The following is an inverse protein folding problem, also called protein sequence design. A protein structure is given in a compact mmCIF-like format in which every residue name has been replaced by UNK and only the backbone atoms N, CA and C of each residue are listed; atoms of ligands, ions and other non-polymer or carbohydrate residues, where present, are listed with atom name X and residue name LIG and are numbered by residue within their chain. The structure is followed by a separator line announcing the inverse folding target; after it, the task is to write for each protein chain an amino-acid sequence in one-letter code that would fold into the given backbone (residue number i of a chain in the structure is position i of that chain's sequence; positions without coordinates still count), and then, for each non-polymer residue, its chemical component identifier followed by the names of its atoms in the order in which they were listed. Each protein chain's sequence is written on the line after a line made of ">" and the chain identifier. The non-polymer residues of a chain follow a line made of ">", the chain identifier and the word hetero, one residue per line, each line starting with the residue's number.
data_IF_479710488953
#
_entry.id   IF_479710488953
#
_cell.length_a   1.000
_cell.length_b   1.000
_cell.length_c   1.000
_cell.angle_alpha   90.00
_cell.angle_beta   90.00
_cell.angle_gamma   90.00
#
_symmetry.space_group_name_H-M   'P 1'
#
loop_
_entity.id
_entity.type
_entity.pdbx_description
1 polymer ?
#
# COMPACT_ATOMS: atom_id res chain seq x y z
N UNK A 1 23.08 -118.65 4.93
CA UNK A 1 24.17 -117.07 5.75
C UNK A 1 24.25 -116.60 3.42
N UNK A 2 24.16 -115.47 3.61
CA UNK A 2 23.98 -114.72 2.17
C UNK A 2 22.65 -114.56 1.95
N UNK A 3 22.18 -113.47 0.90
CA UNK A 3 22.24 -112.28 0.58
C UNK A 3 20.96 -111.63 0.59
N UNK A 4 21.27 -110.45 -0.50
CA UNK A 4 21.37 -109.32 -1.09
C UNK A 4 20.85 -108.10 -1.28
N UNK A 5 21.37 -107.18 -1.39
CA UNK A 5 21.13 -106.27 -2.25
C UNK A 5 20.25 -104.79 -2.06
N UNK A 6 20.43 -103.60 -1.32
CA UNK A 6 20.73 -102.35 -2.03
C UNK A 6 21.21 -101.50 -0.66
N UNK A 7 22.03 -100.67 -0.96
CA UNK A 7 23.09 -99.29 -0.35
C UNK A 7 22.43 -98.04 -0.67
N UNK A 8 22.99 -97.11 0.93
CA UNK A 8 23.11 -95.94 1.06
C UNK A 8 24.39 -95.75 0.28
N UNK A 9 24.63 -94.43 -0.12
CA UNK A 9 25.82 -93.66 -0.41
C UNK A 9 25.56 -92.51 0.17
N UNK A 10 26.58 -91.69 0.53
CA UNK A 10 26.48 -90.66 1.37
C UNK A 10 26.83 -89.13 0.21
N UNK A 11 26.53 -87.54 0.78
CA UNK A 11 27.12 -86.74 -0.08
C UNK A 11 27.61 -85.33 0.83
N UNK A 12 28.98 -84.89 0.76
CA UNK A 12 29.69 -84.16 1.20
C UNK A 12 29.07 -82.92 1.69
N UNK A 13 29.86 -82.50 3.14
CA UNK A 13 28.95 -81.28 3.41
C UNK A 13 29.64 -79.68 2.49
N UNK A 14 30.32 -79.73 1.72
CA UNK A 14 31.06 -78.86 0.99
C UNK A 14 30.75 -77.56 0.30
N UNK A 15 29.63 -77.68 0.13
CA UNK A 15 28.75 -76.96 -0.92
C UNK A 15 27.69 -75.62 -0.57
N UNK A 16 28.07 -74.82 -0.60
CA UNK A 16 27.25 -73.21 -0.63
C UNK A 16 25.93 -73.47 -0.68
N UNK A 17 24.55 -73.30 -0.30
CA UNK A 17 23.75 -72.81 -0.43
C UNK A 17 22.84 -72.03 0.24
N UNK A 18 23.27 -70.25 -0.25
CA UNK A 18 22.89 -69.62 0.85
C UNK A 18 21.12 -69.14 0.45
N UNK A 19 20.47 -69.65 0.94
CA UNK A 19 18.79 -69.58 1.02
C UNK A 19 18.84 -68.21 1.58
N UNK A 20 18.81 -66.96 0.97
CA UNK A 20 18.88 -65.69 1.72
C UNK A 20 17.56 -64.99 3.09
N UNK A 21 17.94 -65.25 4.21
CA UNK A 21 16.72 -64.59 5.11
C UNK A 21 15.85 -63.78 4.59
N UNK A 22 14.42 -64.06 4.46
CA UNK A 22 13.56 -62.93 4.09
C UNK A 22 13.65 -62.33 5.40
N UNK A 23 13.98 -61.11 5.94
CA UNK A 23 14.06 -59.66 6.85
C UNK A 23 12.12 -58.97 6.87
N UNK A 24 12.06 -59.33 7.25
CA UNK A 24 10.42 -58.30 7.45
C UNK A 24 10.64 -57.26 8.20
N UNK A 25 10.56 -56.12 7.64
CA UNK A 25 10.61 -54.45 8.05
C UNK A 25 9.32 -54.16 8.51
N UNK A 26 8.17 -54.67 8.68
CA UNK A 26 6.70 -54.05 8.92
C UNK A 26 7.47 -53.49 10.60
N UNK A 27 6.98 -52.63 11.22
CA UNK A 27 6.76 -51.20 12.04
C UNK A 27 8.06 -51.00 12.04
N UNK A 28 8.88 -51.39 11.68
CA UNK A 28 10.64 -50.42 11.75
C UNK A 28 10.85 -49.36 11.22
N UNK A 29 11.47 -48.74 12.13
CA UNK A 29 11.53 -47.51 11.76
C UNK A 29 12.68 -46.78 11.24
N UNK A 30 12.98 -46.41 9.53
CA UNK A 30 14.12 -45.68 9.12
C UNK A 30 14.30 -44.64 9.23
N UNK A 31 14.78 -43.56 9.83
CA UNK A 31 15.17 -42.62 9.72
C UNK A 31 13.30 -41.58 10.13
N UNK A 32 13.18 -40.96 9.45
CA UNK A 32 11.56 -40.76 9.52
C UNK A 32 11.11 -41.42 8.26
N UNK A 33 11.29 -42.44 8.04
CA UNK A 33 10.35 -43.50 7.65
C UNK A 33 9.59 -44.27 8.33
N UNK A 34 8.61 -44.91 9.00
CA UNK A 34 8.05 -45.77 9.31
C UNK A 34 7.67 -46.75 8.16
N UNK A 35 7.82 -48.11 8.13
CA UNK A 35 7.55 -49.07 7.37
C UNK A 35 5.50 -49.57 7.69
N UNK A 36 5.02 -49.64 6.78
CA UNK A 36 3.77 -49.89 7.56
C UNK A 36 3.65 -51.10 6.33
N UNK A 37 3.62 -51.63 5.11
CA UNK A 37 3.01 -53.02 4.70
C UNK A 37 4.23 -53.04 3.35
N UNK A 38 4.26 -54.23 2.70
CA UNK A 38 5.35 -54.84 2.11
C UNK A 38 4.37 -54.45 0.71
N UNK A 39 5.12 -53.83 -0.49
CA UNK A 39 4.79 -53.62 -1.70
C UNK A 39 5.17 -54.21 -2.72
N UNK A 40 4.68 -54.35 -3.66
CA UNK A 40 4.97 -55.15 -4.61
C UNK A 40 6.51 -55.29 -4.98
N UNK A 41 7.48 -56.29 -5.07
CA UNK A 41 8.81 -56.21 -5.92
C UNK A 41 9.42 -55.78 -7.28
N UNK A 42 9.84 -54.76 -6.97
CA UNK A 42 10.51 -54.08 -8.22
C UNK A 42 11.34 -54.77 -9.09
N UNK A 43 11.03 -55.22 -10.81
CA UNK A 43 11.36 -56.01 -11.45
C UNK A 43 12.42 -55.33 -12.30
N UNK A 44 13.87 -55.68 -12.27
CA UNK A 44 14.17 -54.76 -13.27
C UNK A 44 14.49 -55.06 -14.75
N UNK A 45 14.85 -54.41 -15.93
CA UNK A 45 15.19 -54.95 -17.27
C UNK A 45 15.97 -55.92 -17.44
N UNK A 46 16.70 -56.31 -16.42
CA UNK A 46 18.22 -57.41 -16.21
C UNK A 46 17.55 -58.80 -15.26
N UNK A 47 16.34 -58.76 -15.02
CA UNK A 47 15.66 -59.55 -14.34
C UNK A 47 16.03 -59.82 -12.73
N UNK A 48 16.42 -58.76 -12.31
CA UNK A 48 16.81 -58.83 -11.00
C UNK A 48 15.55 -57.98 -10.40
N UNK A 49 14.87 -58.74 -9.25
CA UNK A 49 13.61 -58.33 -8.46
C UNK A 49 14.22 -57.99 -6.98
N UNK A 50 13.58 -56.60 -6.63
CA UNK A 50 13.86 -56.02 -4.98
C UNK A 50 12.55 -55.34 -4.52
N UNK A 51 12.42 -56.03 -3.00
CA UNK A 51 11.13 -55.95 -2.47
C UNK A 51 11.52 -54.79 -2.07
N UNK A 52 9.87 -54.08 -1.90
CA UNK A 52 9.55 -52.88 -1.57
C UNK A 52 8.90 -52.81 -0.51
N UNK A 53 8.58 -51.97 0.02
CA UNK A 53 8.18 -51.59 1.34
C UNK A 53 7.70 -50.12 1.22
N UNK A 54 6.59 -50.13 1.48
CA UNK A 54 5.13 -48.47 1.98
C UNK A 54 5.48 -48.30 2.86
N UNK A 55 6.00 -47.18 3.45
CA UNK A 55 6.53 -46.41 4.06
C UNK A 55 5.39 -45.03 4.42
N UNK A 56 5.15 -44.68 5.52
CA UNK A 56 4.60 -43.69 6.25
C UNK A 56 6.03 -42.66 6.44
N UNK A 57 6.26 -41.47 5.78
CA UNK A 57 6.93 -40.45 6.38
C UNK A 57 6.53 -39.38 7.55
N UNK A 58 7.27 -39.06 8.51
CA UNK A 58 6.98 -37.96 9.36
C UNK A 58 6.72 -37.03 8.94
N UNK A 59 6.32 -36.72 7.87
CA UNK A 59 5.61 -35.58 7.63
C UNK A 59 4.45 -36.11 6.35
N UNK A 60 3.71 -37.07 7.03
CA UNK A 60 2.44 -37.57 6.43
C UNK A 60 2.26 -38.31 5.20
N UNK A 61 3.48 -37.81 4.14
CA UNK A 61 3.61 -38.19 2.85
C UNK A 61 3.78 -39.87 2.66
N UNK A 62 3.40 -40.38 1.84
CA UNK A 62 3.62 -42.38 1.91
C UNK A 62 4.53 -42.02 1.10
N UNK A 63 5.56 -43.40 0.84
CA UNK A 63 6.91 -43.74 -0.39
C UNK A 63 6.71 -45.15 -0.38
N UNK A 64 7.44 -45.50 -1.76
CA UNK A 64 7.63 -47.08 -1.67
C UNK A 64 9.29 -47.01 -1.94
N UNK A 65 9.64 -47.89 -0.93
CA UNK A 65 11.58 -47.49 -0.77
C UNK A 65 12.13 -49.23 -0.96
N UNK A 66 13.12 -50.03 -1.54
CA UNK A 66 13.35 -50.78 -1.38
C UNK A 66 14.09 -51.31 0.10
N UNK A 67 13.65 -52.59 0.56
CA UNK A 67 14.64 -52.98 2.15
C UNK A 67 15.75 -52.75 2.46
N UNK A 68 16.35 -53.11 0.89
CA UNK A 68 17.96 -52.64 0.70
C UNK A 68 18.51 -51.09 1.28
N UNK A 69 17.69 -50.37 0.82
CA UNK A 69 17.75 -48.97 0.81
C UNK A 69 17.54 -48.48 2.30
N UNK A 70 16.51 -48.70 2.92
CA UNK A 70 16.18 -48.72 4.20
C UNK A 70 17.09 -49.06 5.16
N UNK A 71 17.81 -50.39 4.58
CA UNK A 71 18.59 -51.18 5.92
C UNK A 71 20.11 -50.50 5.80
N UNK A 72 20.42 -50.05 4.60
CA UNK A 72 21.36 -49.20 4.04
C UNK A 72 22.06 -47.96 4.70
N UNK A 73 20.37 -47.05 5.15
CA UNK A 73 20.14 -46.01 5.43
C UNK A 73 20.03 -44.74 4.10
N UNK A 74 20.27 -45.12 3.12
CA UNK A 74 20.41 -44.77 1.23
C UNK A 74 19.26 -43.89 1.33
N UNK A 75 18.32 -44.44 1.91
CA UNK A 75 16.51 -43.57 2.12
C UNK A 75 16.11 -42.97 3.18
N UNK A 76 16.17 -42.20 4.20
CA UNK A 76 15.61 -41.79 5.70
C UNK A 76 14.63 -40.90 5.43
N UNK A 77 13.45 -40.56 4.29
CA UNK A 77 12.54 -40.05 4.38
C UNK A 77 11.97 -40.01 2.86
N UNK A 78 10.64 -39.63 2.48
CA UNK A 78 10.12 -39.74 1.32
C UNK A 78 10.79 -38.89 0.46
N UNK A 79 12.05 -38.01 0.40
CA UNK A 79 12.67 -36.70 -0.42
C UNK A 79 12.09 -35.92 0.41
N UNK A 80 11.47 -34.85 1.49
CA UNK A 80 11.06 -34.13 1.51
C UNK A 80 12.04 -34.29 2.78
N UNK A 81 13.42 -34.50 2.95
CA UNK A 81 14.86 -33.97 3.71
C UNK A 81 15.68 -33.20 2.53
N UNK A 82 15.63 -33.90 0.90
CA UNK A 82 16.39 -33.61 0.55
C UNK A 82 16.43 -31.79 -0.34
N UNK A 83 17.11 -30.95 0.58
CA UNK A 83 17.31 -29.75 0.60
C UNK A 83 17.53 -28.66 1.75
N UNK A 84 17.71 -29.69 3.24
CA UNK A 84 17.97 -29.17 3.98
C UNK A 84 16.84 -28.96 5.27
N UNK A 85 17.35 -29.68 6.17
CA UNK A 85 16.51 -30.36 7.63
C UNK A 85 15.14 -29.13 7.70
N UNK A 86 13.87 -30.04 7.36
CA UNK A 86 12.47 -29.75 7.25
C UNK A 86 12.16 -29.86 8.56
N UNK A 87 12.06 -28.79 9.53
CA UNK A 87 11.24 -28.46 10.81
C UNK A 87 10.05 -28.36 10.59
N UNK A 88 9.35 -29.05 11.33
CA UNK A 88 7.75 -28.52 10.99
C UNK A 88 7.45 -27.03 12.08
N UNK A 89 6.74 -26.38 11.73
CA UNK A 89 6.61 -25.37 12.34
C UNK A 89 4.96 -24.86 12.90
N UNK A 90 4.21 -26.03 12.60
CA UNK A 90 2.85 -26.03 12.85
C UNK A 90 2.79 -25.51 14.13
N UNK A 91 1.72 -24.89 14.83
CA UNK A 91 1.15 -24.72 16.45
C UNK A 91 2.25 -23.57 16.92
N UNK A 92 3.51 -23.24 16.24
CA UNK A 92 4.50 -22.84 16.76
C UNK A 92 4.13 -20.90 16.69
N UNK A 93 4.58 -20.25 18.18
CA UNK A 93 4.29 -18.61 18.20
C UNK A 93 5.75 -17.91 17.62
N UNK A 94 5.76 -16.66 17.05
CA UNK A 94 6.80 -16.25 16.36
C UNK A 94 6.40 -14.59 16.49
N UNK A 95 6.92 -14.03 17.71
CA UNK A 95 6.01 -13.05 18.16
C UNK A 95 4.69 -12.95 17.94
N UNK A 96 3.91 -12.03 17.48
CA UNK A 96 2.44 -11.92 17.13
C UNK A 96 2.13 -13.04 16.35
N UNK A 97 2.43 -14.00 15.92
CA UNK A 97 2.37 -14.97 14.84
C UNK A 97 2.21 -15.89 15.23
N UNK A 98 0.77 -17.19 15.11
CA UNK A 98 0.58 -18.35 15.21
C UNK A 98 1.01 -19.13 14.05
N UNK A 99 1.92 -19.90 13.81
CA UNK A 99 1.74 -20.93 12.63
C UNK A 99 0.85 -21.92 12.38
N UNK A 100 -0.28 -21.38 11.86
CA UNK A 100 -1.28 -22.69 11.42
C UNK A 100 -0.62 -23.99 10.60
N UNK A 101 -0.18 -24.08 9.18
CA UNK A 101 -0.16 -25.01 8.47
C UNK A 101 0.97 -24.67 7.37
N UNK A 102 2.01 -25.97 7.10
CA UNK A 102 2.35 -25.59 5.74
C UNK A 102 1.70 -25.16 4.36
N UNK A 103 2.38 -24.62 3.47
CA UNK A 103 1.54 -24.33 2.66
C UNK A 103 1.87 -24.31 1.38
N UNK A 104 2.73 -25.70 0.61
CA UNK A 104 3.67 -25.97 -0.17
C UNK A 104 5.53 -25.74 0.12
N UNK A 105 6.11 -25.10 -1.02
CA UNK A 105 7.52 -24.62 -1.07
C UNK A 105 7.36 -23.60 -2.38
N UNK A 106 8.42 -22.55 -1.93
CA UNK A 106 8.54 -21.87 -3.05
C UNK A 106 9.65 -22.25 -4.66
N UNK A 107 9.91 -21.57 -5.33
CA UNK A 107 10.48 -22.02 -6.71
C UNK A 107 11.80 -22.59 -6.27
N UNK A 108 12.31 -21.83 -5.22
CA UNK A 108 13.80 -22.49 -4.44
C UNK A 108 14.12 -23.38 -3.53
N UNK A 109 13.00 -24.26 -3.43
CA UNK A 109 12.42 -25.38 -2.37
C UNK A 109 12.52 -24.72 -0.77
N UNK A 110 12.30 -23.70 -0.59
CA UNK A 110 12.15 -22.94 0.58
C UNK A 110 10.71 -23.38 0.80
N UNK A 111 10.57 -23.85 2.05
CA UNK A 111 9.09 -24.44 2.80
C UNK A 111 8.21 -23.15 3.42
N UNK A 112 6.96 -23.12 2.69
CA UNK A 112 5.90 -21.65 3.18
C UNK A 112 4.90 -22.13 4.12
N UNK A 113 4.61 -21.68 5.01
CA UNK A 113 3.94 -21.59 6.20
C UNK A 113 2.93 -20.16 5.95
N UNK A 114 1.71 -20.67 6.42
CA UNK A 114 0.59 -19.84 6.33
C UNK A 114 0.24 -19.73 8.43
N UNK A 115 0.19 -18.65 8.63
CA UNK A 115 0.59 -17.95 9.81
C UNK A 115 -0.63 -16.76 10.29
N UNK A 116 -1.47 -16.79 11.26
CA UNK A 116 -2.54 -16.68 12.08
C UNK A 116 -1.82 -15.17 13.20
N UNK A 117 -2.03 -14.03 12.49
CA UNK A 117 -1.62 -12.78 13.32
C UNK A 117 -2.53 -12.37 14.66
N UNK A 118 -2.30 -11.77 15.07
CA UNK A 118 -3.18 -11.65 16.71
C UNK A 118 -4.18 -11.16 16.12
N UNK A 119 -3.47 -9.69 15.70
CA UNK A 119 -4.91 -8.37 14.62
C UNK A 119 -5.57 -9.11 13.65
N UNK A 120 -5.69 -10.52 13.39
CA UNK A 120 -6.58 -11.04 12.67
C UNK A 120 -6.41 -11.12 11.54
N UNK A 121 -5.46 -10.83 11.18
CA UNK A 121 -4.85 -10.97 9.41
C UNK A 121 -3.80 -12.41 9.69
N UNK A 122 -4.40 -13.03 8.15
CA UNK A 122 -3.57 -14.38 8.00
C UNK A 122 -2.65 -13.84 7.18
N UNK A 123 -1.07 -14.14 6.70
CA UNK A 123 0.32 -14.08 6.46
C UNK A 123 0.85 -15.58 5.86
N UNK A 124 1.20 -15.41 4.91
CA UNK A 124 2.10 -16.61 4.13
C UNK A 124 3.70 -16.24 4.03
N UNK A 125 4.82 -17.09 5.00
CA UNK A 125 5.98 -16.49 5.19
C UNK A 125 6.84 -17.61 5.24
N UNK A 126 7.89 -17.15 4.65
CA UNK A 126 8.98 -18.64 4.75
C UNK A 126 9.46 -18.86 5.85
N UNK A 127 9.74 -20.10 5.87
CA UNK A 127 9.82 -21.23 7.02
C UNK A 127 11.36 -20.45 7.58
N UNK A 128 12.32 -20.10 6.93
CA UNK A 128 13.49 -19.70 7.55
C UNK A 128 13.12 -18.15 8.37
N UNK A 129 12.26 -17.22 7.77
CA UNK A 129 12.06 -15.80 8.58
C UNK A 129 11.62 -16.79 9.89
N UNK A 130 10.34 -17.20 9.79
CA UNK A 130 10.19 -17.69 11.00
C UNK A 130 10.80 -18.43 12.20
N UNK A 131 12.48 -19.23 11.43
CA UNK A 131 13.03 -19.63 12.33
C UNK A 131 13.61 -18.41 12.91
N UNK A 132 14.36 -17.89 11.93
CA UNK A 132 15.38 -16.44 12.72
C UNK A 132 14.88 -15.43 13.05
N UNK A 133 13.20 -15.19 13.59
CA UNK A 133 12.81 -13.86 14.01
C UNK A 133 12.66 -13.00 13.47
N UNK A 134 12.83 -12.83 11.89
CA UNK A 134 12.54 -11.75 11.08
C UNK A 134 11.70 -11.33 10.72
N UNK A 135 10.33 -12.57 10.99
CA UNK A 135 8.84 -11.91 10.43
C UNK A 135 8.48 -12.57 11.74
N UNK A 136 7.82 -11.47 12.62
CA UNK A 136 7.11 -11.65 14.00
C UNK A 136 5.57 -10.75 14.12
N UNK A 137 4.88 -10.83 12.66
CA UNK A 137 3.49 -10.08 12.84
C UNK A 137 3.42 -9.83 11.23
N UNK A 138 1.91 -10.05 10.78
CA UNK A 138 1.61 -9.30 9.27
C UNK A 138 2.36 -7.84 8.61
N UNK A 139 2.94 -7.17 9.41
CA UNK A 139 3.58 -5.76 9.77
C UNK A 139 2.75 -5.16 10.67
N UNK A 140 2.10 -5.18 11.50
CA UNK A 140 1.26 -4.56 12.09
C UNK A 140 2.12 -3.68 13.08
N UNK A 141 3.11 -4.39 13.75
CA UNK A 141 4.09 -3.91 14.63
C UNK A 141 5.53 -2.79 14.14
N UNK A 142 5.15 -3.02 12.67
CA UNK A 142 5.97 -1.73 12.15
C UNK A 142 4.79 -0.58 12.16
N UNK A 143 3.93 -1.12 11.31
CA UNK A 143 2.76 0.03 11.36
C UNK A 143 2.41 1.26 12.86
N UNK A 144 2.19 0.25 13.77
CA UNK A 144 2.35 0.81 15.30
C UNK A 144 3.09 1.66 15.43
N UNK A 145 4.49 0.84 15.45
CA UNK A 145 5.61 1.51 15.84
C UNK A 145 6.10 2.86 15.15
N UNK A 146 6.02 3.13 13.60
CA UNK A 146 5.95 4.01 12.70
C UNK A 146 4.95 5.04 13.16
N UNK A 147 3.61 4.62 13.49
CA UNK A 147 2.58 5.68 13.93
C UNK A 147 2.89 6.21 15.03
N UNK A 148 3.75 5.87 16.13
CA UNK A 148 4.00 6.32 17.60
C UNK A 148 5.33 7.20 16.94
N UNK A 149 6.74 6.53 16.32
CA UNK A 149 7.62 7.53 16.03
C UNK A 149 6.77 8.93 15.34
N UNK A 150 6.13 8.76 14.19
CA UNK A 150 5.32 9.85 13.79
C UNK A 150 4.94 11.15 14.08
N UNK A 151 3.81 10.62 15.32
CA UNK A 151 3.50 10.88 16.30
C UNK A 151 4.58 12.37 17.01
N UNK A 152 5.77 11.93 17.44
CA UNK A 152 6.42 12.02 18.85
C UNK A 152 7.43 13.10 17.65
N UNK A 153 7.68 12.50 16.32
CA UNK A 153 8.49 13.49 15.18
C UNK A 153 7.87 14.73 14.46
N UNK A 154 5.93 14.42 15.07
CA UNK A 154 5.80 15.87 14.46
C UNK A 154 6.10 16.91 14.34
N UNK A 155 7.07 17.25 13.34
CA UNK A 155 7.19 19.04 13.08
C UNK A 155 6.09 20.12 13.65
N UNK A 156 6.11 20.49 14.40
CA UNK A 156 4.89 21.55 14.47
C UNK A 156 5.31 22.90 13.92
N UNK A 157 4.60 23.82 12.91
CA UNK A 157 4.60 24.97 12.64
C UNK A 157 5.02 25.60 13.90
N UNK A 158 6.34 27.05 13.51
CA UNK A 158 6.32 28.14 14.58
C UNK A 158 5.28 29.32 13.87
N UNK A 159 4.96 29.90 15.03
CA UNK A 159 3.97 30.76 14.81
C UNK A 159 3.98 32.14 15.62
N UNK A 160 3.74 33.14 14.98
CA UNK A 160 3.73 34.68 15.32
C UNK A 160 2.30 34.90 16.13
N UNK A 161 2.17 35.62 16.72
CA UNK A 161 0.98 35.73 17.35
C UNK A 161 0.85 37.61 18.25
N UNK A 162 2.11 37.66 18.02
CA UNK A 162 1.93 39.13 18.75
C UNK A 162 1.98 40.52 17.83
N UNK A 163 1.13 40.40 16.41
CA UNK A 163 0.34 41.10 15.63
C UNK A 163 -1.05 41.14 15.74
N UNK A 164 -1.55 41.92 15.28
CA UNK A 164 -3.14 42.16 14.52
C UNK A 164 -3.84 40.65 13.93
N UNK A 165 -2.82 39.92 13.39
CA UNK A 165 -3.23 38.42 12.39
C UNK A 165 -2.02 37.48 12.93
N UNK A 166 -1.99 36.40 13.01
CA UNK A 166 -1.49 35.38 13.25
C UNK A 166 -0.25 34.71 12.20
N UNK A 167 1.21 34.67 11.91
CA UNK A 167 1.90 34.56 11.18
C UNK A 167 2.51 33.35 11.01
N UNK A 168 2.50 32.10 10.28
CA UNK A 168 2.73 30.86 10.61
C UNK A 168 3.71 30.37 9.61
N UNK A 169 4.62 29.95 10.41
CA UNK A 169 5.89 29.53 9.38
C UNK A 169 5.58 27.85 8.78
N UNK A 170 5.95 27.88 7.59
CA UNK A 170 5.93 25.95 6.99
C UNK A 170 7.32 25.65 7.52
N UNK A 171 7.29 24.35 7.34
CA UNK A 171 8.64 23.88 7.68
C UNK A 171 9.83 23.95 6.48
N UNK A 172 9.54 24.80 5.84
CA UNK A 172 10.89 25.07 4.31
C UNK A 172 10.86 27.17 4.58
N UNK A 173 10.45 27.87 6.30
CA UNK A 173 10.10 28.62 6.20
C UNK A 173 9.40 29.90 5.36
N UNK A 174 8.40 29.53 4.35
CA UNK A 174 7.35 29.99 3.79
C UNK A 174 6.29 30.78 5.17
N UNK A 175 6.42 31.84 4.57
CA UNK A 175 5.11 32.10 5.74
C UNK A 175 3.82 32.04 5.15
N UNK A 176 2.58 31.73 6.53
CA UNK A 176 1.30 32.04 5.87
C UNK A 176 0.39 32.69 6.97
N UNK A 177 -0.96 33.19 6.55
CA UNK A 177 -1.44 34.21 7.41
C UNK A 177 -3.28 34.53 7.56
N UNK A 178 -3.20 34.12 8.82
CA UNK A 178 -4.70 33.88 9.41
C UNK A 178 -4.94 34.51 10.88
N UNK A 179 -6.36 34.28 10.94
CA UNK A 179 -6.93 35.52 12.12
C UNK A 179 -6.74 34.81 13.26
N UNK A 180 -6.16 35.77 14.61
CA UNK A 180 -5.74 35.14 15.80
C UNK A 180 -6.74 34.32 16.54
N UNK A 181 -8.63 33.93 16.25
CA UNK A 181 -9.10 32.99 16.34
C UNK A 181 -9.04 32.14 15.58
N UNK A 182 -8.71 32.11 14.51
CA UNK A 182 -8.66 30.43 14.03
C UNK A 182 -7.36 29.61 14.48
N UNK A 183 -6.63 30.19 15.29
CA UNK A 183 -5.08 29.79 16.17
C UNK A 183 -5.34 28.60 16.43
N UNK A 184 -6.31 28.23 17.54
CA UNK A 184 -6.90 27.03 18.21
C UNK A 184 -7.21 25.77 16.99
N UNK A 185 -7.71 25.90 16.04
CA UNK A 185 -8.35 25.34 14.82
C UNK A 185 -6.73 24.93 14.01
N UNK A 186 -5.69 25.22 13.98
CA UNK A 186 -4.72 25.18 13.27
C UNK A 186 -3.39 24.56 13.79
N UNK A 187 -3.24 24.55 15.22
CA UNK A 187 -1.81 24.86 15.32
C UNK A 187 -1.79 23.55 15.63
N UNK A 188 -2.14 22.46 15.70
CA UNK A 188 -2.00 20.57 16.08
C UNK A 188 -2.12 20.35 14.61
N UNK A 189 -2.00 21.30 13.42
CA UNK A 189 -1.82 20.59 12.08
C UNK A 189 -0.39 20.74 11.95
N UNK A 190 0.29 20.30 11.10
CA UNK A 190 1.57 20.70 9.85
C UNK A 190 1.02 20.80 9.12
N UNK A 191 1.31 21.93 8.96
CA UNK A 191 1.36 23.13 7.38
C UNK A 191 2.37 22.82 6.33
N UNK A 192 2.29 22.73 4.94
CA UNK A 192 3.14 22.92 3.98
C UNK A 192 2.72 23.59 2.84
N UNK A 193 2.77 24.01 1.89
CA UNK A 193 3.04 24.84 0.67
C UNK A 193 2.38 23.90 -0.20
N UNK A 194 1.47 23.28 -1.10
CA UNK A 194 1.36 22.36 -2.06
C UNK A 194 1.53 23.06 -3.51
N UNK A 195 1.50 22.24 -4.53
CA UNK A 195 2.04 22.90 -6.06
C UNK A 195 1.55 23.66 -6.79
N UNK A 196 0.31 24.51 -6.20
CA UNK A 196 -0.71 25.30 -6.36
C UNK A 196 -0.68 26.26 -5.66
N UNK A 197 0.10 26.16 -4.85
CA UNK A 197 0.68 27.59 -3.67
C UNK A 197 -0.11 27.64 -2.30
N UNK A 198 -1.12 26.21 -2.31
CA UNK A 198 -1.83 26.94 -1.31
C UNK A 198 -1.71 25.93 0.00
N UNK A 199 -1.37 26.67 1.01
CA UNK A 199 -1.35 26.56 2.36
C UNK A 199 -1.99 24.78 2.83
N UNK A 200 -1.59 23.59 2.89
CA UNK A 200 -2.46 22.82 3.03
C UNK A 200 -1.93 21.80 3.95
N UNK A 201 -2.40 20.32 4.88
CA UNK A 201 -2.27 19.75 6.31
C UNK A 201 -2.92 18.47 6.05
N UNK A 202 -2.95 18.10 7.21
CA UNK A 202 -3.36 16.72 7.35
C UNK A 202 -4.16 16.82 8.86
N UNK A 203 -5.29 16.45 8.88
CA UNK A 203 -6.69 17.03 9.86
C UNK A 203 -6.46 15.21 10.53
N UNK A 204 -6.51 15.21 11.67
CA UNK A 204 -6.73 13.87 12.14
C UNK A 204 -8.08 13.82 12.43
N UNK A 205 -8.77 14.71 12.69
CA UNK A 205 -10.45 15.06 12.80
C UNK A 205 -10.88 14.36 11.12
N UNK A 206 -10.74 15.23 10.55
CA UNK A 206 -11.31 15.08 9.25
C UNK A 206 -10.51 13.02 8.43
N UNK A 207 -10.20 12.52 9.08
CA UNK A 207 -10.12 10.91 9.24
C UNK A 207 -8.47 10.76 8.41
N UNK A 208 -7.49 11.85 8.80
CA UNK A 208 -6.29 12.16 8.48
C UNK A 208 -6.19 12.40 6.97
N UNK A 209 -7.65 13.35 6.45
CA UNK A 209 -7.11 13.57 5.10
C UNK A 209 -6.76 14.83 4.90
N UNK A 210 -5.79 15.02 3.24
CA UNK A 210 -5.37 16.07 3.16
C UNK A 210 -6.48 17.69 2.96
N UNK A 211 -6.20 18.59 3.48
CA UNK A 211 -7.12 19.84 4.09
C UNK A 211 -6.11 21.24 3.55
N UNK A 212 -7.50 22.24 3.09
CA UNK A 212 -6.58 23.37 2.50
C UNK A 212 -6.96 24.64 3.59
N UNK A 213 -5.85 25.24 4.15
CA UNK A 213 -6.45 26.21 4.86
C UNK A 213 -7.23 26.90 5.07
N UNK A 214 -7.74 28.00 4.19
CA UNK A 214 -8.80 28.75 3.77
C UNK A 214 -10.21 27.74 3.73
N UNK A 215 -10.54 26.49 3.51
CA UNK A 215 -11.58 25.52 3.84
C UNK A 215 -11.61 25.32 5.30
N UNK A 216 -10.29 25.27 5.98
CA UNK A 216 -10.42 25.40 7.59
C UNK A 216 -11.21 26.45 8.17
N UNK A 217 -10.63 27.50 7.66
CA UNK A 217 -11.03 28.86 8.22
C UNK A 217 -12.71 29.21 8.06
N UNK A 218 -13.07 29.10 6.77
CA UNK A 218 -14.29 29.52 6.75
C UNK A 218 -15.10 28.47 6.99
N UNK A 219 -14.98 27.18 7.78
CA UNK A 219 -15.88 26.16 7.97
C UNK A 219 -16.43 25.31 6.61
N UNK A 220 -15.72 25.40 5.32
CA UNK A 220 -16.05 24.91 4.01
C UNK A 220 -15.28 23.52 4.23
N UNK A 221 -15.02 22.78 4.91
CA UNK A 221 -14.14 21.43 4.46
C UNK A 221 -15.18 20.33 4.75
N UNK A 222 -16.69 20.56 4.90
CA UNK A 222 -17.70 19.59 4.81
C UNK A 222 -18.69 20.15 3.31
N UNK A 223 -18.28 21.42 2.53
CA UNK A 223 -19.19 21.89 1.27
C UNK A 223 -18.16 20.72 0.20
N UNK A 224 -19.13 20.73 -0.96
CA UNK A 224 -18.74 19.90 -2.01
C UNK A 224 -17.84 21.17 -2.92
N UNK A 225 -16.55 20.65 -3.10
CA UNK A 225 -15.41 21.36 -3.75
C UNK A 225 -16.18 21.91 -5.28
N UNK A 226 -17.14 20.95 -5.94
CA UNK A 226 -17.51 21.26 -7.28
C UNK A 226 -18.00 22.27 -7.38
N UNK A 227 -19.22 22.70 -6.26
CA UNK A 227 -20.33 23.88 -6.16
C UNK A 227 -19.61 24.70 -5.25
N UNK A 228 -19.13 25.03 -3.87
CA UNK A 228 -18.55 25.92 -3.34
C UNK A 228 -16.73 25.81 -3.05
N UNK A 229 -16.19 26.99 -3.66
CA UNK A 229 -14.82 27.12 -4.05
C UNK A 229 -14.47 28.46 -3.01
N UNK A 230 -13.42 27.97 -2.08
CA UNK A 230 -12.85 29.64 -1.50
C UNK A 230 -12.11 30.36 -2.23
N UNK A 231 -12.67 31.51 -2.53
CA UNK A 231 -11.74 32.39 -3.38
C UNK A 231 -10.82 33.08 -2.21
N UNK A 232 -9.42 33.39 -2.87
CA UNK A 232 -8.82 34.36 -2.63
C UNK A 232 -8.76 35.45 -2.93
N UNK A 233 -10.03 36.66 -2.93
CA UNK A 233 -9.84 38.25 -3.23
C UNK A 233 -8.79 38.65 -3.55
N UNK A 234 -7.35 38.77 -2.74
CA UNK A 234 -6.33 39.43 -3.01
C UNK A 234 -5.02 38.92 -4.11
N UNK A 235 -5.94 37.21 -4.57
CA UNK A 235 -5.11 36.49 -5.50
C UNK A 235 -3.59 35.63 -4.54
N UNK A 236 -3.18 35.92 -3.51
CA UNK A 236 -2.74 35.36 -2.61
C UNK A 236 -3.09 34.50 -1.64
N UNK A 237 -2.18 33.03 -2.08
CA UNK A 237 -2.63 31.79 -1.59
C UNK A 237 -2.36 31.23 -0.48
N UNK A 238 -1.53 32.16 0.17
CA UNK A 238 -0.74 31.69 2.04
C UNK A 238 -1.36 33.08 2.75
N UNK A 239 -2.08 33.54 2.09
CA UNK A 239 -3.06 34.92 2.99
C UNK A 239 -4.12 34.18 3.33
N UNK A 240 -4.33 33.32 4.02
CA UNK A 240 -5.80 32.76 4.50
C UNK A 240 -6.50 33.41 5.66
N UNK A 241 -6.52 34.72 5.59
CA UNK A 241 -7.17 35.88 6.79
C UNK A 241 -8.33 36.03 6.09
N UNK A 242 -10.07 36.05 6.92
CA UNK A 242 -11.12 35.88 6.38
C UNK A 242 -11.22 37.17 5.47
N UNK A 243 -10.63 38.61 5.84
CA UNK A 243 -10.57 39.20 5.23
C UNK A 243 -10.45 39.21 3.47
N UNK A 244 -9.63 38.37 3.51
CA UNK A 244 -9.24 38.34 2.19
C UNK A 244 -10.08 36.78 1.74
N UNK A 245 -10.74 36.29 1.79
CA UNK A 245 -11.35 34.90 1.91
C UNK A 245 -13.22 35.07 1.75
N UNK A 246 -13.71 34.07 0.69
CA UNK A 246 -14.93 34.24 0.45
C UNK A 246 -15.67 33.21 -0.32
N UNK A 247 -16.80 32.14 0.20
CA UNK A 247 -17.28 31.52 -0.16
C UNK A 247 -18.04 31.79 -1.51
N UNK A 248 -17.44 30.99 -2.54
CA UNK A 248 -18.03 31.41 -3.91
C UNK A 248 -18.26 30.28 -5.00
N UNK A 249 -19.37 30.36 -5.60
CA UNK A 249 -19.57 29.26 -6.75
C UNK A 249 -18.10 29.22 -8.20
N UNK A 250 -18.05 28.15 -8.56
CA UNK A 250 -16.81 28.31 -9.42
C UNK A 250 -17.37 29.31 -10.90
N UNK A 251 -18.11 29.82 -10.77
CA UNK A 251 -18.63 31.21 -12.29
C UNK A 251 -18.01 32.16 -11.28
N UNK A 252 -18.57 32.53 -9.63
CA UNK A 252 -18.00 33.51 -9.37
C UNK A 252 -16.99 33.69 -8.95
N UNK A 253 -15.89 32.83 -9.10
CA UNK A 253 -14.86 32.26 -8.64
C UNK A 253 -13.65 32.87 -10.38
N UNK A 254 -14.73 32.50 -11.10
CA UNK A 254 -13.65 32.58 -12.79
C UNK A 254 -14.41 34.42 -12.82
N UNK A 255 -14.95 35.29 -12.14
CA UNK A 255 -15.36 36.45 -11.90
C UNK A 255 -14.15 37.34 -11.56
N UNK A 256 -13.49 36.96 -10.86
CA UNK A 256 -11.86 37.50 -10.11
C UNK A 256 -10.69 37.22 -10.68
N UNK A 257 -10.77 36.66 -12.14
CA UNK A 257 -9.89 36.04 -12.94
C UNK A 257 -9.14 37.29 -13.67
N UNK A 258 -7.74 37.12 -13.12
CA UNK A 258 -6.97 38.38 -13.37
C UNK A 258 -6.60 38.48 -14.69
N UNK A 259 -6.49 39.87 -15.26
CA UNK A 259 -6.29 40.47 -16.38
C UNK A 259 -4.39 39.63 -17.27
N UNK A 260 -4.61 38.77 -18.02
CA UNK A 260 -3.66 38.54 -18.91
C UNK A 260 -2.82 39.14 -20.26
N UNK A 261 -4.20 39.26 -20.88
CA UNK A 261 -3.97 40.25 -21.90
C UNK A 261 -3.25 41.42 -21.92
N UNK A 262 -2.14 41.60 -22.94
CA UNK A 262 -0.96 42.66 -22.94
C UNK A 262 -2.08 43.82 -23.47
N UNK A 263 -3.38 43.95 -24.50
CA UNK A 263 -4.43 44.97 -24.86
C UNK A 263 -4.93 45.16 -23.82
N UNK A 264 -5.22 44.97 -22.27
CA UNK A 264 -5.29 45.51 -21.22
C UNK A 264 -6.63 45.37 -20.48
N UNK A 265 -7.60 44.63 -21.30
CA UNK A 265 -9.00 44.00 -20.55
C UNK A 265 -9.52 42.61 -21.35
N UNK A 266 -9.95 42.02 -20.60
CA UNK A 266 -10.39 40.58 -21.01
C UNK A 266 -12.18 40.83 -21.76
N UNK A 267 -12.29 40.53 -22.54
CA UNK A 267 -13.49 40.39 -23.72
C UNK A 267 -13.57 41.75 -24.24
N UNK A 268 -12.66 42.66 -24.59
CA UNK A 268 -11.94 43.92 -25.59
C UNK A 268 -11.30 43.16 -26.56
N UNK A 269 -11.70 43.55 -27.96
CA UNK A 269 -10.76 42.94 -29.52
C UNK A 269 -10.91 44.10 -29.97
N UNK A 270 -9.94 43.88 -30.88
CA UNK A 270 -10.09 44.55 -31.99
C UNK A 270 -10.50 43.81 -33.28
N UNK A 271 -11.61 44.19 -34.57
CA UNK A 271 -11.96 43.00 -35.05
C UNK A 271 -12.38 44.26 -36.93
N UNK A 272 -11.50 43.66 -37.75
CA UNK A 272 -11.17 44.69 -38.53
C UNK A 272 -11.16 46.30 -37.92
N UNK A 273 -11.49 47.52 -38.86
CA UNK A 273 -11.20 49.06 -38.27
C UNK A 273 -11.91 49.46 -36.94
N UNK A 274 -12.45 48.24 -35.72
CA UNK A 274 -13.37 48.09 -34.92
C UNK A 274 -12.94 47.84 -33.89
N UNK A 275 -13.43 48.02 -32.58
CA UNK A 275 -13.43 47.60 -31.23
C UNK A 275 -14.31 46.46 -30.99
N UNK A 276 -14.90 45.49 -30.83
CA UNK A 276 -15.61 44.48 -29.94
C UNK A 276 -15.44 43.94 -28.51
N UNK A 277 -16.84 44.48 -28.34
CA UNK A 277 -16.43 43.90 -26.35
C UNK A 277 -17.64 42.94 -25.88
N UNK A 278 -17.28 41.60 -25.38
CA UNK A 278 -18.24 40.35 -24.26
C UNK A 278 -17.62 40.05 -23.32
N UNK A 279 -18.83 39.52 -22.50
CA UNK A 279 -18.44 39.24 -21.32
C UNK A 279 -19.13 37.90 -20.89
N UNK A 280 -18.50 37.34 -20.06
CA UNK A 280 -18.71 35.98 -20.19
C UNK A 280 -19.68 35.49 -18.82
N UNK A 281 -20.95 35.03 -18.84
CA UNK A 281 -21.66 34.70 -17.82
C UNK A 281 -22.44 33.95 -18.16
N UNK A 282 -22.94 33.20 -16.82
CA UNK A 282 -23.56 31.97 -17.00
C UNK A 282 -23.03 30.84 -18.35
N UNK A 283 -22.27 30.77 -18.35
CA UNK A 283 -21.69 30.02 -19.51
C UNK A 283 -21.94 30.34 -20.51
N UNK A 284 -22.54 31.40 -20.86
CA UNK A 284 -22.56 32.11 -22.30
C UNK A 284 -21.99 32.86 -22.45
N UNK A 285 -21.24 33.73 -23.92
CA UNK A 285 -20.81 35.41 -23.74
C UNK A 285 -21.89 36.03 -24.25
N UNK A 286 -21.85 36.81 -23.32
CA UNK A 286 -22.68 38.16 -23.81
C UNK A 286 -22.05 39.02 -24.76
N UNK A 287 -22.39 39.21 -25.79
CA UNK A 287 -22.44 40.57 -26.71
C UNK A 287 -22.78 41.70 -26.58
N UNK A 288 -21.92 42.78 -25.81
CA UNK A 288 -22.16 44.25 -25.77
C UNK A 288 -22.20 45.08 -26.85
N UNK A 289 -21.43 45.11 -28.13
CA UNK A 289 -21.28 45.72 -28.81
C UNK A 289 -20.10 46.01 -29.66
N UNK A 290 -20.52 46.90 -31.00
CA UNK A 290 -19.44 46.95 -31.72
C UNK A 290 -18.88 48.44 -31.89
N UNK A 291 -17.52 49.24 -31.10
CA UNK A 291 -17.15 50.41 -31.12
C UNK A 291 -16.58 50.83 -31.94
N UNK A 292 -16.03 52.41 -31.83
CA UNK A 292 -15.42 52.95 -33.16
C UNK A 292 -13.96 52.88 -32.29
N UNK A 293 -13.84 53.45 -31.00
CA UNK A 293 -12.75 53.77 -30.03
C UNK A 293 -12.12 52.54 -29.08
N UNK A 294 -11.64 51.96 -28.61
CA UNK A 294 -10.67 51.18 -27.80
C UNK A 294 -11.77 51.48 -27.05
N UNK A 295 -11.52 53.04 -26.21
CA UNK A 295 -11.93 53.36 -24.96
C UNK A 295 -14.05 53.51 -24.77
N UNK A 296 -14.27 53.04 -25.47
CA UNK A 296 -15.76 53.23 -25.64
C UNK A 296 -16.05 51.40 -25.42
N UNK A 297 -15.69 50.85 -25.81
CA UNK A 297 -15.45 49.06 -25.81
C UNK A 297 -14.88 48.58 -24.34
N UNK A 298 -13.88 49.48 -23.85
CA UNK A 298 -13.50 49.61 -22.58
C UNK A 298 -14.69 49.46 -21.88
N UNK A 299 -15.64 50.76 -22.23
CA UNK A 299 -16.45 51.52 -21.20
C UNK A 299 -17.33 50.43 -21.04
N UNK A 300 -17.86 50.04 -22.03
CA UNK A 300 -19.23 49.11 -22.47
C UNK A 300 -18.74 47.73 -21.04
N UNK A 301 -17.42 47.31 -21.45
CA UNK A 301 -17.07 46.12 -20.68
C UNK A 301 -16.90 46.16 -19.40
N UNK A 302 -16.93 47.53 -18.72
CA UNK A 302 -16.49 47.96 -17.57
C UNK A 302 -17.70 48.19 -16.61
N UNK A 303 -18.86 49.00 -17.56
CA UNK A 303 -20.06 48.96 -17.43
C UNK A 303 -21.10 47.80 -16.89
N UNK A 304 -20.66 46.43 -17.73
CA UNK A 304 -21.51 45.02 -18.27
C UNK A 304 -20.58 44.40 -16.53
N UNK A 305 -19.09 44.73 -16.43
CA UNK A 305 -18.69 44.10 -15.23
C UNK A 305 -19.44 44.67 -13.79
N UNK A 306 -19.67 45.79 -14.04
CA UNK A 306 -20.36 46.43 -12.66
C UNK A 306 -21.65 45.69 -12.05
N UNK A 307 -22.26 45.50 -13.69
CA UNK A 307 -23.74 44.77 -13.81
C UNK A 307 -23.96 43.26 -13.42
N UNK A 308 -22.99 42.59 -14.20
CA UNK A 308 -23.02 41.33 -14.23
C UNK A 308 -21.82 40.64 -13.43
N UNK A 309 -21.14 41.21 -12.93
CA UNK A 309 -20.64 40.50 -12.02
C UNK A 309 -19.97 40.99 -10.42
N UNK A 310 -20.39 42.44 -10.46
CA UNK A 310 -20.38 43.42 -9.26
C UNK A 310 -19.61 43.29 -7.79
N UNK A 311 -19.54 42.17 -7.13
CA UNK A 311 -18.55 42.21 -6.22
C UNK A 311 -17.72 40.93 -6.21
N UNK A 312 -17.65 40.36 -7.12
CA UNK A 312 -17.29 39.12 -7.46
C UNK A 312 -16.03 39.73 -8.94
N UNK A 313 -16.38 40.69 -9.41
CA UNK A 313 -15.48 41.39 -10.37
C UNK A 313 -13.99 41.54 -9.86
N UNK A 314 -12.95 41.10 -10.53
CA UNK A 314 -11.38 41.96 -10.36
C UNK A 314 -11.33 42.85 -9.94
N UNK A 315 -11.43 43.41 -10.02
CA UNK A 315 -11.44 45.12 -9.95
C UNK A 315 -12.14 45.33 -8.74
N UNK A 316 -13.24 45.16 -7.89
CA UNK A 316 -14.01 45.06 -6.83
C UNK A 316 -13.26 44.47 -5.78
N UNK A 317 -12.86 43.18 -6.31
CA UNK A 317 -11.73 42.25 -5.31
C UNK A 317 -10.29 42.90 -4.69
N UNK A 318 -9.93 43.44 -6.04
CA UNK A 318 -8.52 44.82 -5.68
C UNK A 318 -9.04 45.76 -4.85
N UNK A 319 -10.17 46.38 -4.91
CA UNK A 319 -11.02 47.68 -4.35
C UNK A 319 -10.67 46.82 -2.50
N UNK A 320 -11.23 45.92 -2.34
CA UNK A 320 -11.53 45.41 -1.16
C UNK A 320 -10.06 45.03 -0.24
N UNK A 321 -8.97 44.53 -0.86
CA UNK A 321 -8.26 43.73 -0.86
C UNK A 321 -7.33 44.70 -0.60
N UNK A 322 -6.82 46.14 -1.15
CA UNK A 322 -5.92 47.21 -0.65
C UNK A 322 -6.66 47.92 0.13
N UNK A 323 -7.88 47.64 0.92
CA UNK A 323 -8.45 48.31 1.86
C UNK A 323 -7.99 48.22 3.09
N UNK A 324 -7.07 47.26 3.21
CA UNK A 324 -6.73 46.69 4.61
C UNK A 324 -5.21 45.56 4.33
#
# INVERSE_FOLDING_TARGET
>A
MEDAYKREVLCDESRWCPIGNFIDLTGQKFGMLTVVERAENKITPKGHSYIMWKCVCDCGETTVVSGASLRSGNTKSCGCYAGGKFKNMTGKKVGRLTVLKQDGFSKHGYAMWICQCECGNTVRVFGHCLRNGNTQSCGCLKNESAAKVGKLNAKTNKYDLTGEYGIGYTNNNVEFYFDLEDYDKIKNISWSIDAYGYVVGHSEIHNNKKIRLHRLVMRATELDEKEFIVDHINHITTDDRKINLRIVTQQQNMMNTKITNPNGINGVYAYKDKWCASIGYKNQTVYLGVYNTKEDAIKARNDAESMYYGEYSYRKSMEVANAY
#
